data_IF_981960344537
#
_entry.id   IF_981960344537
#
_cell.length_a   1.000
_cell.length_b   1.000
_cell.length_c   1.000
_cell.angle_alpha   90.00
_cell.angle_beta   90.00
_cell.angle_gamma   90.00
#
_symmetry.space_group_name_H-M   'P 1'
#
loop_
_entity.id
_entity.type
_entity.pdbx_description
1 polymer ?
#
# COMPACT_ATOMS: atom_id res chain seq x y z
N UNK A 1 -18.54 16.00 11.63
CA UNK A 1 -18.03 14.78 11.41
C UNK A 1 -17.72 14.85 9.68
N UNK A 2 -19.07 15.21 8.99
CA UNK A 2 -18.22 15.40 7.37
C UNK A 2 -16.88 15.49 7.33
N UNK A 3 -16.13 16.14 7.37
CA UNK A 3 -14.83 16.68 7.25
C UNK A 3 -13.75 15.79 7.42
N UNK A 4 -13.94 14.70 8.83
CA UNK A 4 -13.19 14.37 9.06
C UNK A 4 -13.33 13.35 8.39
N UNK A 5 -13.85 12.36 8.29
CA UNK A 5 -14.44 11.20 6.81
C UNK A 5 -13.49 11.14 5.76
N UNK A 6 -13.91 12.86 5.02
CA UNK A 6 -12.72 12.70 3.34
C UNK A 6 -11.39 12.77 4.04
N UNK A 7 -10.67 13.75 5.37
CA UNK A 7 -9.44 13.76 5.46
C UNK A 7 -9.24 12.52 5.75
N UNK A 8 -9.41 11.12 6.67
CA UNK A 8 -9.48 9.89 6.88
C UNK A 8 -8.93 9.44 5.24
N UNK A 9 -10.04 9.60 4.08
CA UNK A 9 -9.63 9.10 2.83
C UNK A 9 -8.60 9.48 1.96
N UNK A 10 -8.20 10.69 2.70
CA UNK A 10 -6.84 11.62 1.63
C UNK A 10 -6.33 11.11 2.13
N UNK A 11 -6.25 10.97 3.62
CA UNK A 11 -5.16 10.12 4.05
C UNK A 11 -4.80 8.40 3.86
N UNK A 12 -5.86 8.39 3.98
CA UNK A 12 -5.66 6.49 3.61
C UNK A 12 -5.68 6.43 2.07
N UNK A 13 -5.49 7.37 1.03
CA UNK A 13 -5.27 7.11 -0.14
C UNK A 13 -3.60 7.56 -0.59
N UNK A 14 -3.00 8.12 0.11
CA UNK A 14 -1.81 8.79 0.62
C UNK A 14 -0.75 7.49 0.87
N UNK A 15 -1.08 6.97 2.70
CA UNK A 15 -0.15 6.21 2.76
C UNK A 15 -0.86 4.62 2.27
N UNK A 16 -1.70 4.43 1.78
CA UNK A 16 -1.83 2.96 1.30
C UNK A 16 -0.64 3.21 0.05
N UNK A 17 -0.49 3.63 -0.63
CA UNK A 17 0.58 3.68 -2.21
C UNK A 17 1.70 3.29 -1.48
N UNK A 18 1.95 4.22 -0.14
CA UNK A 18 3.71 4.72 0.24
C UNK A 18 3.60 3.13 1.00
N UNK A 19 2.81 2.60 1.67
CA UNK A 19 3.10 1.34 2.79
C UNK A 19 2.88 -0.03 1.85
N UNK A 20 2.63 0.16 0.56
CA UNK A 20 2.87 -1.13 -0.42
C UNK A 20 4.02 -1.27 -1.04
N UNK A 21 4.48 0.03 -2.02
CA UNK A 21 5.35 0.58 -2.07
C UNK A 21 6.52 -0.12 -0.86
N UNK A 22 6.57 0.23 0.62
CA UNK A 22 7.62 -0.52 1.41
C UNK A 22 7.09 -1.76 1.53
N UNK A 23 6.16 -2.43 1.46
CA UNK A 23 5.71 -3.50 1.65
C UNK A 23 6.56 -4.71 0.41
N UNK A 24 6.77 -3.94 -0.37
CA UNK A 24 7.38 -5.09 -1.76
C UNK A 24 8.80 -4.52 -1.68
N UNK A 25 9.36 -3.69 -1.09
CA UNK A 25 10.86 -3.25 -1.11
C UNK A 25 11.37 -4.14 -0.10
N UNK A 26 10.27 -4.60 0.93
CA UNK A 26 10.81 -4.97 2.24
C UNK A 26 11.05 -6.77 1.80
N UNK A 27 10.24 -7.11 1.47
CA UNK A 27 9.47 -8.60 0.83
C UNK A 27 11.03 -8.98 -0.08
N UNK A 28 10.98 -7.89 -1.10
CA UNK A 28 12.09 -7.77 -2.19
C UNK A 28 13.42 -8.43 -1.64
N UNK A 29 13.91 -7.31 -0.04
CA UNK A 29 15.33 -7.40 0.07
C UNK A 29 14.98 -8.65 0.71
N UNK A 30 14.71 -9.25 1.62
CA UNK A 30 13.89 -10.27 2.65
C UNK A 30 14.24 -11.82 1.43
N UNK A 31 13.43 -11.43 0.22
CA UNK A 31 13.85 -12.45 -0.59
C UNK A 31 15.17 -12.60 -1.19
N UNK A 32 16.25 -11.40 -1.56
CA UNK A 32 17.62 -11.54 -2.03
C UNK A 32 18.23 -12.13 -0.69
N UNK A 33 18.02 -11.24 0.71
CA UNK A 33 18.75 -11.88 2.04
C UNK A 33 18.73 -13.66 2.08
N UNK A 34 17.55 -14.47 1.37
CA UNK A 34 17.34 -15.51 1.51
C UNK A 34 18.36 -15.91 0.55
N UNK A 35 17.88 -16.01 -0.81
CA UNK A 35 18.86 -16.09 -1.88
C UNK A 35 20.31 -16.19 -1.28
N UNK A 36 20.66 -15.24 -0.91
CA UNK A 36 22.47 -15.04 -0.75
C UNK A 36 22.52 -15.98 0.77
N UNK A 37 21.89 -16.44 1.19
CA UNK A 37 22.78 -17.79 2.32
C UNK A 37 22.45 -19.15 1.40
N UNK A 38 21.77 -19.14 0.37
CA UNK A 38 21.40 -20.33 -0.59
C UNK A 38 22.36 -20.46 -1.54
N UNK A 39 22.69 -19.33 -2.53
CA UNK A 39 23.47 -19.44 -3.37
C UNK A 39 25.04 -18.02 -3.48
N UNK A 40 25.02 -17.54 -2.33
CA UNK A 40 25.83 -16.93 -1.92
C UNK A 40 25.67 -15.54 -3.59
N UNK A 41 24.68 -15.32 -3.62
CA UNK A 41 24.46 -14.19 -5.15
C UNK A 41 23.26 -12.83 -4.00
N UNK A 42 23.29 -11.98 -4.28
CA UNK A 42 22.83 -11.04 -4.23
C UNK A 42 21.74 -10.19 -5.25
N UNK A 43 20.62 -11.23 -5.49
CA UNK A 43 19.92 -10.78 -6.74
C UNK A 43 19.12 -9.42 -6.38
N UNK A 44 19.41 -8.17 -5.93
CA UNK A 44 18.62 -7.08 -6.02
C UNK A 44 18.95 -6.05 -7.22
N UNK A 45 18.06 -5.92 -8.10
CA UNK A 45 18.22 -5.32 -9.35
C UNK A 45 17.36 -3.94 -9.20
N UNK A 46 18.06 -2.78 -9.89
CA UNK A 46 16.87 -1.61 -10.34
C UNK A 46 15.63 -1.87 -10.90
N UNK A 47 15.37 -3.19 -11.41
CA UNK A 47 14.07 -3.64 -12.05
C UNK A 47 13.09 -3.88 -11.23
N UNK A 48 13.82 -4.07 -9.97
CA UNK A 48 12.79 -4.94 -8.92
C UNK A 48 12.26 -3.10 -8.40
N UNK A 49 13.16 -2.42 -7.67
CA UNK A 49 12.82 -0.98 -7.24
C UNK A 49 11.76 -0.39 -8.53
N UNK A 50 11.76 -0.17 -9.65
CA UNK A 50 11.20 -0.30 -10.98
C UNK A 50 9.46 -0.60 -10.97
N UNK A 51 9.69 -2.05 -10.53
CA UNK A 51 8.38 -2.94 -10.43
C UNK A 51 7.76 -2.27 -9.38
N UNK A 52 8.30 -2.10 -8.25
CA UNK A 52 7.44 -1.85 -6.69
C UNK A 52 6.77 -0.53 -7.30
N UNK A 53 7.65 0.77 -7.79
CA UNK A 53 7.05 2.17 -8.17
C UNK A 53 5.76 1.83 -9.01
N UNK A 54 6.13 1.16 -9.78
CA UNK A 54 4.99 0.57 -11.24
C UNK A 54 3.59 0.19 -10.19
N UNK A 55 3.69 -0.65 -9.28
CA UNK A 55 2.93 -0.85 -8.21
C UNK A 55 2.12 -0.33 -7.16
N UNK A 56 2.60 0.66 -6.99
CA UNK A 56 2.63 1.32 -5.47
C UNK A 56 1.09 2.17 -5.93
N UNK A 57 0.87 2.25 -6.90
CA UNK A 57 -0.24 3.29 -7.46
C UNK A 57 -1.44 2.47 -7.28
N UNK A 58 -1.15 1.38 -7.18
CA UNK A 58 -2.72 0.60 -6.85
C UNK A 58 -2.85 0.64 -5.25
N UNK A 59 -2.25 0.98 -5.04
CA UNK A 59 -2.22 1.54 -2.90
C UNK A 59 -3.55 2.31 -2.98
N UNK A 60 -3.78 3.17 -4.11
CA UNK A 60 -4.74 4.22 -4.18
C UNK A 60 -6.19 3.63 -4.21
N UNK A 61 -6.63 2.81 -5.07
CA UNK A 61 -8.15 2.05 -5.28
C UNK A 61 -8.07 0.99 -3.78
N UNK A 62 -6.89 0.28 -3.28
CA UNK A 62 -7.17 -0.37 -1.74
C UNK A 62 -7.49 0.19 -0.94
N UNK A 63 -7.22 1.87 -0.84
CA UNK A 63 -6.91 2.78 0.59
C UNK A 63 -8.56 3.35 0.08
N UNK A 64 -8.83 3.20 -1.02
CA UNK A 64 -10.40 4.01 -0.94
C UNK A 64 -11.31 2.55 -0.69
N UNK A 65 -11.14 1.20 -1.06
CA UNK A 65 -11.53 0.19 -0.94
C UNK A 65 -11.72 0.19 0.92
N UNK A 66 -10.91 0.01 1.47
CA UNK A 66 -10.49 0.07 3.25
C UNK A 66 -11.22 1.41 4.05
N UNK A 67 -11.59 2.31 3.06
CA UNK A 67 -12.07 3.57 3.61
C UNK A 67 -13.58 2.96 3.70
N UNK A 68 -14.22 2.68 2.22
CA UNK A 68 -15.72 2.20 1.67
C UNK A 68 -15.90 1.44 3.16
N UNK A 69 -15.03 -0.01 3.55
CA UNK A 69 -15.48 -1.09 4.38
C UNK A 69 -15.46 -0.37 5.86
N UNK A 70 -14.42 0.91 6.07
CA UNK A 70 -14.49 1.05 8.01
C UNK A 70 -15.75 2.22 7.57
N UNK A 71 -16.15 3.08 6.57
CA UNK A 71 -17.35 3.75 6.73
C UNK A 71 -18.58 2.94 6.82
N UNK A 72 -18.64 1.46 6.67
CA UNK A 72 -19.54 0.90 6.38
C UNK A 72 -19.86 0.12 7.81
N UNK A 73 -18.44 -0.33 8.65
CA UNK A 73 -18.43 -1.09 10.07
C UNK A 73 -18.97 -0.14 10.50
N UNK A 74 -18.65 1.51 10.78
CA UNK A 74 -18.84 2.57 11.82
C UNK A 74 -20.26 3.10 11.07
N UNK A 75 -21.16 2.40 10.55
CA UNK A 75 -22.81 2.55 9.86
C UNK A 75 -22.96 4.47 8.96
N UNK A 76 -22.06 4.59 8.74
CA UNK A 76 -21.09 6.40 8.75
C UNK A 76 -21.83 6.16 6.79
N UNK A 77 -23.39 6.86 7.12
CA UNK A 77 -24.01 7.35 5.59
C UNK A 77 -22.67 7.76 4.59
N UNK A 78 -22.45 7.72 3.59
CA UNK A 78 -21.45 8.15 2.78
C UNK A 78 -22.05 9.11 2.13
N UNK A 79 -23.69 8.69 1.39
CA UNK A 79 -24.26 9.69 0.28
C UNK A 79 -25.39 10.24 0.85
N UNK A 80 -25.47 11.65 1.04
CA UNK A 80 -26.22 12.35 2.06
C UNK A 80 -27.77 11.83 2.17
N UNK A 81 -28.34 12.00 3.04
CA UNK A 81 -29.40 11.53 3.95
C UNK A 81 -29.75 10.42 3.99
#
# INVERSE_FOLDING_TARGET
MKYRKYLALLFLCIAMPLLLFLIILITSLISSILFYFNTNQFVINTEDIYIACKIAPLGIPTGICLWYLECRRLGIKMFGK
#
